data_IF_830360635306
#
_entry.id   IF_830360635306
#
_cell.length_a   1.000
_cell.length_b   1.000
_cell.length_c   1.000
_cell.angle_alpha   90.00
_cell.angle_beta   90.00
_cell.angle_gamma   90.00
#
_symmetry.space_group_name_H-M   'P 1'
#
loop_
_entity.id
_entity.type
_entity.pdbx_description
1 polymer ?
#
# COMPACT_ATOMS: atom_id res chain seq x y z
N UNK A 1 35.58 17.65 11.90
CA UNK A 1 34.14 17.00 13.11
C UNK A 1 35.15 15.55 13.54
N UNK A 2 35.05 15.14 14.77
CA UNK A 2 34.89 13.61 14.56
C UNK A 2 35.00 12.79 13.85
N UNK A 3 35.05 11.41 13.61
CA UNK A 3 34.82 10.49 12.80
C UNK A 3 33.66 10.05 13.33
N UNK A 4 33.57 9.69 14.89
CA UNK A 4 32.30 9.64 15.17
C UNK A 4 31.19 10.25 15.24
N UNK A 5 31.34 11.85 15.11
CA UNK A 5 29.95 12.85 15.02
C UNK A 5 30.04 12.54 13.28
N UNK A 6 30.51 11.96 12.51
CA UNK A 6 30.42 11.57 10.88
C UNK A 6 29.71 10.15 10.72
N UNK A 7 29.90 9.56 11.71
CA UNK A 7 28.97 8.33 11.83
C UNK A 7 27.47 8.23 12.06
N UNK A 8 27.72 9.17 13.47
CA UNK A 8 26.26 9.60 13.62
C UNK A 8 25.27 10.06 12.70
N UNK A 9 25.70 11.50 12.11
CA UNK A 9 25.20 12.27 11.09
C UNK A 9 24.53 11.52 10.07
N UNK A 10 25.40 9.76 9.75
CA UNK A 10 24.84 9.36 8.41
C UNK A 10 24.11 8.27 9.09
N UNK A 11 23.91 7.81 10.21
CA UNK A 11 23.06 7.03 10.82
C UNK A 11 21.67 7.92 10.82
N UNK A 12 21.42 8.97 11.64
CA UNK A 12 20.65 9.88 11.76
C UNK A 12 19.74 10.03 9.75
N UNK A 13 20.33 10.70 9.48
CA UNK A 13 19.91 10.78 8.07
C UNK A 13 19.62 9.26 7.07
N UNK A 14 20.03 8.26 7.59
CA UNK A 14 19.66 7.07 7.25
C UNK A 14 18.12 6.61 7.68
N UNK A 15 17.72 6.95 8.83
CA UNK A 15 16.95 6.21 9.87
C UNK A 15 15.55 7.42 9.42
N UNK A 16 15.82 8.79 8.99
CA UNK A 16 14.98 9.80 8.22
C UNK A 16 14.59 9.28 7.08
N UNK A 17 15.66 8.75 5.92
CA UNK A 17 15.23 8.51 4.91
C UNK A 17 13.99 7.22 5.03
N UNK A 18 14.24 5.84 5.82
CA UNK A 18 13.42 4.69 5.92
C UNK A 18 11.69 5.54 6.91
N UNK A 19 11.74 5.99 7.49
CA UNK A 19 10.78 6.88 7.93
C UNK A 19 9.95 7.26 6.80
N UNK A 20 10.54 8.30 6.31
CA UNK A 20 9.90 9.04 5.11
C UNK A 20 9.23 8.26 4.16
N UNK A 21 10.30 6.90 4.05
CA UNK A 21 9.76 5.92 2.82
C UNK A 21 8.54 4.98 3.38
N UNK A 22 7.93 5.00 4.62
CA UNK A 22 7.17 3.99 4.87
C UNK A 22 5.68 4.76 5.42
N UNK A 23 5.87 6.53 4.93
CA UNK A 23 4.62 6.97 5.23
C UNK A 23 4.04 6.99 3.39
N UNK A 24 2.51 6.18 3.67
CA UNK A 24 1.72 5.80 2.64
C UNK A 24 0.41 6.49 3.09
N UNK A 25 -0.02 7.69 1.77
CA UNK A 25 -1.08 7.65 1.72
C UNK A 25 -2.16 6.82 1.14
N UNK A 26 -3.31 6.65 1.55
CA UNK A 26 -4.21 5.90 0.96
C UNK A 26 -5.51 6.96 0.53
N UNK A 27 -5.64 6.93 -0.56
CA UNK A 27 -6.51 7.42 -1.58
C UNK A 27 -7.92 7.54 -0.29
N UNK A 28 -8.86 8.68 -0.81
CA UNK A 28 -10.39 8.16 -0.27
C UNK A 28 -10.61 7.23 -1.75
N UNK A 29 -11.95 6.57 -1.10
CA UNK A 29 -12.60 5.09 -2.02
C UNK A 29 -11.14 4.52 -2.38
N UNK A 30 -10.29 4.59 -2.01
CA UNK A 30 -9.43 2.89 -1.90
C UNK A 30 -8.93 2.05 -1.04
N UNK A 31 -8.95 0.97 -1.05
CA UNK A 31 -8.65 0.21 0.11
C UNK A 31 -7.12 -0.92 -0.18
N UNK A 32 -6.26 -0.04 0.34
CA UNK A 32 -5.11 -1.49 0.18
C UNK A 32 -4.55 -2.09 1.23
N UNK A 33 -4.64 -3.31 0.84
CA UNK A 33 -4.15 -4.58 1.38
C UNK A 33 -2.83 -4.78 1.45
N UNK A 34 -2.25 -4.91 3.15
CA UNK A 34 -0.94 -5.02 3.31
C UNK A 34 -0.72 -6.10 3.88
N UNK A 35 0.59 -7.29 3.28
CA UNK A 35 1.04 -8.60 3.98
C UNK A 35 2.43 -7.88 4.61
N UNK A 36 2.33 -8.87 6.31
CA UNK A 36 3.58 -8.55 6.73
C UNK A 36 4.29 -10.21 6.91
N UNK A 37 5.44 -10.41 6.10
CA UNK A 37 6.07 -11.59 5.73
C UNK A 37 5.10 -12.44 5.15
N UNK A 38 4.40 -12.23 4.02
CA UNK A 38 4.32 -13.12 3.22
C UNK A 38 3.01 -13.52 3.59
N UNK A 39 2.35 -12.98 5.53
CA UNK A 39 1.14 -13.15 5.95
C UNK A 39 0.18 -12.09 5.55
N UNK A 40 -1.31 -12.21 5.68
CA UNK A 40 -2.05 -11.08 5.31
C UNK A 40 -1.75 -9.99 6.51
N UNK A 41 -1.84 -9.25 6.83
CA UNK A 41 -1.62 -8.46 8.25
C UNK A 41 -3.35 -7.72 7.86
N UNK A 42 -3.56 -6.52 6.90
CA UNK A 42 -4.73 -5.60 7.15
C UNK A 42 -4.69 -5.09 5.93
N UNK A 43 -6.01 -4.43 6.30
CA UNK A 43 -6.19 -3.61 4.72
C UNK A 43 -6.22 -2.01 5.28
N UNK A 44 -5.73 -1.42 4.62
CA UNK A 44 -5.68 -0.19 4.67
C UNK A 44 -6.81 1.24 4.03
N UNK A 45 -7.66 1.75 5.11
CA UNK A 45 -8.70 2.42 4.36
C UNK A 45 -7.71 3.77 3.88
N UNK A 46 -8.90 4.76 3.61
CA UNK A 46 -8.36 5.72 3.38
C UNK A 46 -7.64 6.61 4.42
N UNK A 47 -6.50 7.47 4.17
CA UNK A 47 -6.07 7.80 4.95
C UNK A 47 -4.52 8.01 5.32
N UNK A 48 -3.68 8.69 5.93
CA UNK A 48 -2.13 8.26 6.34
C UNK A 48 -2.09 7.26 7.27
N UNK A 49 -1.24 6.55 7.15
CA UNK A 49 -0.79 5.30 7.26
C UNK A 49 1.14 5.28 7.94
N UNK A 50 1.68 4.74 8.82
CA UNK A 50 2.77 4.01 9.09
C UNK A 50 2.98 2.87 8.74
N UNK A 51 3.64 2.03 7.55
CA UNK A 51 4.15 0.88 7.34
C UNK A 51 5.69 0.62 8.16
N UNK A 52 5.53 -0.53 8.69
CA UNK A 52 7.30 -1.05 9.12
C UNK A 52 7.82 -1.25 7.69
N UNK A 53 8.96 -0.39 8.29
CA UNK A 53 9.89 -1.33 7.19
C UNK A 53 10.33 -2.15 6.81
N UNK A 54 10.50 -2.93 5.70
CA UNK A 54 10.75 -4.16 5.44
C UNK A 54 10.29 -5.42 5.63
N UNK A 55 9.19 -5.20 6.70
CA UNK A 55 8.15 -6.19 7.24
C UNK A 55 7.06 -6.16 6.53
N UNK A 56 6.54 -5.02 6.00
CA UNK A 56 5.28 -4.63 5.37
C UNK A 56 5.38 -4.33 4.32
N UNK A 57 4.58 -5.14 3.07
CA UNK A 57 4.44 -4.89 1.87
C UNK A 57 3.01 -4.75 1.27
N UNK A 58 2.86 -3.37 0.92
CA UNK A 58 1.49 -3.38 -0.25
C UNK A 58 1.23 -4.62 -1.39
N UNK A 59 0.43 -5.50 -1.12
CA UNK A 59 0.30 -6.25 -2.77
C UNK A 59 -0.93 -5.85 -3.42
N UNK A 60 -1.80 -5.38 -3.00
CA UNK A 60 -2.95 -5.23 -3.65
C UNK A 60 -3.80 -3.47 -3.09
N UNK A 61 -3.97 -2.41 -4.54
CA UNK A 61 -4.62 -2.08 -4.42
C UNK A 61 -5.98 -1.97 -5.01
N UNK A 62 -6.57 -1.52 -4.29
CA UNK A 62 -8.34 -2.02 -4.92
C UNK A 62 -8.80 -0.63 -4.76
N UNK A 63 -9.97 -0.16 -6.00
CA UNK A 63 -10.71 1.25 -5.74
C UNK A 63 -12.37 0.37 -5.03
N UNK A 64 -12.59 1.22 -4.51
CA UNK A 64 -14.18 0.96 -3.90
C UNK A 64 -15.03 1.69 -4.53
N UNK A 65 -14.41 2.34 -5.97
CA UNK A 65 -15.46 2.62 -6.15
C UNK A 65 -16.82 1.72 -7.72
N UNK A 66 -17.71 1.75 -7.64
CA UNK A 66 -18.50 0.79 -8.85
C UNK A 66 -18.07 1.01 -10.43
N UNK A 67 -17.47 0.21 -10.64
CA UNK A 67 -17.24 -0.35 -12.42
C UNK A 67 -18.20 -0.82 -12.80
N UNK A 68 -18.75 -0.07 -14.11
CA UNK A 68 -19.50 -0.46 -15.07
C UNK A 68 -18.93 -1.96 -15.83
N UNK A 69 -19.47 -3.30 -15.69
CA UNK A 69 -19.05 -4.47 -16.39
C UNK A 69 -20.09 -4.47 -17.79
N UNK A 70 -18.90 -4.11 -19.05
CA UNK A 70 -19.98 -4.30 -20.15
C UNK A 70 -20.11 -5.48 -20.33
N UNK A 71 -21.28 -6.10 -20.18
CA UNK A 71 -21.40 -7.60 -20.25
C UNK A 71 -21.54 -7.88 -22.44
N UNK A 72 -21.17 -9.04 -22.47
CA UNK A 72 -21.16 -9.10 -23.92
C UNK A 72 -22.69 -9.51 -24.32
N UNK A 73 -23.10 -9.49 -25.36
CA UNK A 73 -24.96 -9.61 -26.05
C UNK A 73 -24.03 -11.57 -25.95
N UNK A 74 -25.61 -11.94 -25.39
CA UNK A 74 -25.60 -13.18 -25.39
C UNK A 74 -26.68 -14.09 -26.38
N UNK A 75 -26.33 -14.65 -27.50
CA UNK A 75 -27.51 -14.87 -28.02
C UNK A 75 -28.91 -16.34 -27.41
N UNK A 76 -29.68 -15.61 -27.06
CA UNK A 76 -30.33 -16.53 -25.88
C UNK A 76 -31.98 -16.63 -27.19
N UNK A 77 -32.13 -18.02 -27.27
CA UNK A 77 -33.68 -18.46 -27.81
C UNK A 77 -34.14 -18.37 -26.51
N UNK A 78 -35.71 -18.21 -26.52
CA UNK A 78 -36.17 -18.47 -24.83
C UNK A 78 -36.87 -20.16 -25.89
N UNK A 79 -37.60 -20.68 -24.96
CA UNK A 79 -38.23 -22.67 -25.31
C UNK A 79 -39.95 -21.94 -25.04
N UNK A 80 -40.12 -21.17 -25.86
CA UNK A 80 -41.62 -21.18 -26.17
C UNK A 80 -41.98 -21.30 -27.95
#
# INVERSE_FOLDING_TARGET
MGEGMIVVLVLAVLVLIILAKTAVVVPQQSAYVVERLGKYSGTLDAGFHILLPFLDVIRYRHSLKEQALDIPEQLCITRD
#
